data_IF_159295379646
#
_entry.id   IF_159295379646
#
_cell.length_a   1.000
_cell.length_b   1.000
_cell.length_c   1.000
_cell.angle_alpha   90.00
_cell.angle_beta   90.00
_cell.angle_gamma   90.00
#
_symmetry.space_group_name_H-M   'P 1'
#
loop_
_entity.id
_entity.type
_entity.pdbx_description
1 polymer ?
#
# COMPACT_ATOMS: atom_id res chain seq x y z
N UNK A 1 12.80 3.29 -6.00
CA UNK A 1 12.53 4.33 -5.62
C UNK A 1 11.84 4.78 -4.06
N UNK A 2 11.32 3.99 -3.55
CA UNK A 2 11.25 4.31 -2.31
C UNK A 2 12.46 4.38 -1.35
N UNK A 3 13.51 3.00 -1.47
CA UNK A 3 14.75 3.03 -0.48
C UNK A 3 16.00 4.69 -1.24
N UNK A 4 15.96 4.96 -2.43
CA UNK A 4 16.45 6.01 -3.10
C UNK A 4 16.06 6.79 -2.04
N UNK A 5 15.34 7.31 -1.84
CA UNK A 5 14.64 8.78 -1.05
C UNK A 5 14.10 8.20 0.73
N UNK A 6 15.07 7.07 1.17
CA UNK A 6 15.27 7.00 2.72
C UNK A 6 13.86 6.52 3.10
N UNK A 7 12.79 6.48 2.19
CA UNK A 7 11.98 5.43 3.05
C UNK A 7 11.78 4.25 3.97
N UNK A 8 10.80 4.07 4.76
CA UNK A 8 10.88 2.95 5.11
C UNK A 8 9.24 1.83 4.59
N UNK A 9 9.52 0.73 4.26
CA UNK A 9 8.86 -0.09 3.67
C UNK A 9 8.38 -1.24 4.13
N UNK A 10 6.93 -1.27 4.67
CA UNK A 10 6.52 -2.33 4.99
C UNK A 10 5.62 -3.18 4.45
N UNK A 11 5.64 -4.04 3.69
CA UNK A 11 5.18 -5.03 3.16
C UNK A 11 3.48 -6.18 4.15
N UNK A 12 2.55 -6.09 3.30
CA UNK A 12 1.67 -6.33 4.33
C UNK A 12 0.48 -7.28 3.66
N UNK A 13 1.20 -7.69 2.71
CA UNK A 13 0.14 -9.31 1.46
C UNK A 13 0.49 -10.47 2.61
N UNK A 14 -0.28 -11.21 2.22
CA UNK A 14 -0.11 -12.47 2.45
C UNK A 14 1.32 -13.34 1.97
N UNK A 15 1.96 -14.33 3.17
CA UNK A 15 2.83 -15.02 2.66
C UNK A 15 2.36 -15.98 2.35
N UNK A 16 3.20 -16.97 1.21
CA UNK A 16 3.14 -18.17 0.78
C UNK A 16 4.47 -19.09 1.75
N UNK A 17 3.79 -19.71 2.56
CA UNK A 17 4.38 -20.74 3.78
C UNK A 17 4.80 -22.04 3.34
N UNK A 18 4.11 -22.16 2.11
CA UNK A 18 4.50 -23.74 1.16
C UNK A 18 3.83 -23.53 -0.68
N UNK A 19 4.49 -24.34 -1.71
CA UNK A 19 3.22 -24.54 -2.70
C UNK A 19 2.03 -24.74 -2.46
N UNK A 20 1.03 -24.00 -2.75
CA UNK A 20 -0.47 -24.15 -2.54
C UNK A 20 -0.66 -23.18 -1.26
N UNK A 21 -0.05 -22.92 -0.07
CA UNK A 21 -0.74 -22.50 1.32
C UNK A 21 -0.14 -21.19 1.37
N UNK A 22 -0.93 -20.29 1.46
CA UNK A 22 -1.15 -19.06 1.74
C UNK A 22 -1.40 -18.78 3.48
N UNK A 23 -0.98 -17.72 3.97
CA UNK A 23 -1.34 -17.22 5.44
C UNK A 23 -1.54 -16.38 5.02
N UNK A 24 -2.24 -15.37 5.67
CA UNK A 24 -2.52 -14.13 6.43
C UNK A 24 -1.97 -13.77 7.89
N UNK A 25 -0.79 -12.80 7.60
CA UNK A 25 -0.48 -12.43 8.97
C UNK A 25 -0.48 -11.89 10.21
N UNK A 26 -2.08 -11.13 9.49
CA UNK A 26 -2.55 -10.12 10.52
C UNK A 26 -3.89 -10.90 10.76
N UNK A 27 -4.14 -10.44 12.19
CA UNK A 27 -5.83 -11.04 12.51
C UNK A 27 -6.46 -9.46 12.08
N UNK A 28 -7.70 -9.22 11.75
CA UNK A 28 -8.16 -8.11 11.94
C UNK A 28 -9.19 -8.00 10.51
N UNK A 29 -9.54 -6.81 10.36
CA UNK A 29 -10.69 -6.60 9.18
C UNK A 29 -9.64 -7.01 7.85
N UNK A 30 -9.98 -7.72 7.09
CA UNK A 30 -9.96 -7.74 5.81
C UNK A 30 -9.16 -6.54 4.59
N UNK A 31 -8.60 -6.85 3.84
CA UNK A 31 -8.26 -5.50 2.91
C UNK A 31 -7.44 -4.31 3.22
N UNK A 32 -6.51 -4.44 4.01
CA UNK A 32 -5.46 -3.66 4.87
C UNK A 32 -4.68 -3.11 3.17
N UNK A 33 -4.15 -2.32 2.93
CA UNK A 33 -3.18 -1.56 2.09
C UNK A 33 -1.82 -2.91 1.60
N UNK A 34 -1.65 -3.19 0.69
CA UNK A 34 -0.09 -3.83 0.35
C UNK A 34 1.02 -2.81 1.34
N UNK A 35 1.54 -1.65 1.22
CA UNK A 35 2.63 -1.00 1.62
C UNK A 35 2.17 -0.25 2.77
N UNK A 36 2.59 -0.02 3.72
CA UNK A 36 2.87 1.43 4.54
C UNK A 36 4.35 1.89 4.34
N UNK A 37 4.55 3.04 4.41
CA UNK A 37 5.96 3.77 3.96
C UNK A 37 5.56 5.01 4.53
N UNK A 38 6.90 4.83 5.19
CA UNK A 38 7.50 6.07 6.25
C UNK A 38 8.84 6.94 6.16
N UNK A 39 8.78 8.23 5.85
CA UNK A 39 9.52 9.35 5.93
C UNK A 39 9.62 9.80 7.17
N UNK A 40 10.82 10.53 7.60
CA UNK A 40 11.08 11.37 8.60
C UNK A 40 10.13 12.50 8.48
N UNK A 41 10.46 13.23 7.17
CA UNK A 41 10.06 14.15 6.91
C UNK A 41 9.13 14.46 5.73
N UNK A 42 8.81 13.66 5.10
CA UNK A 42 7.99 13.48 4.21
C UNK A 42 6.27 12.92 4.18
N UNK A 43 6.86 12.07 6.00
CA UNK A 43 5.27 11.28 6.14
C UNK A 43 4.95 10.50 6.20
N UNK A 44 4.07 9.86 6.31
CA UNK A 44 3.32 8.03 6.13
C UNK A 44 2.34 8.13 5.26
N UNK A 45 2.30 7.28 4.07
CA UNK A 45 1.40 7.11 2.99
C UNK A 45 1.40 5.04 3.06
N UNK A 46 0.09 5.54 3.06
CA UNK A 46 -0.77 3.75 2.91
C UNK A 46 -0.77 3.47 1.09
N UNK A 47 -0.55 2.14 0.79
CA UNK A 47 -0.43 2.34 -0.81
C UNK A 47 -0.85 0.85 -1.23
N UNK A 48 -2.26 0.75 -1.88
CA UNK A 48 -2.88 -0.54 -2.55
C UNK A 48 -1.97 -0.40 -3.50
N UNK A 49 -1.44 -1.49 -4.28
CA UNK A 49 -0.90 -1.74 -5.58
C UNK A 49 -1.70 -3.06 -6.67
N UNK A 50 -1.88 -1.90 -7.38
CA UNK A 50 -2.71 -3.08 -7.65
C UNK A 50 -2.32 -2.95 -9.76
N UNK A 51 -2.43 -3.89 -10.63
CA UNK A 51 -2.43 -4.32 -11.99
C UNK A 51 -3.17 -3.49 -12.95
N UNK A 52 -2.49 -3.19 -14.19
CA UNK A 52 -3.54 -2.16 -15.14
C UNK A 52 -5.07 -1.98 -15.10
N UNK A 53 -5.44 -3.71 -15.09
CA UNK A 53 -6.83 -3.84 -15.11
C UNK A 53 -7.35 -4.79 -13.59
N UNK A 54 -6.61 -4.33 -12.71
CA UNK A 54 -7.36 -4.50 -11.20
C UNK A 54 -8.14 -4.17 -10.59
N UNK A 55 -9.08 -4.64 -10.00
CA UNK A 55 -10.11 -3.87 -9.34
C UNK A 55 -9.81 -3.93 -7.70
N UNK A 56 -10.11 -2.79 -6.94
CA UNK A 56 -10.16 -2.56 -5.68
C UNK A 56 -11.70 -3.07 -5.40
N UNK A 57 -11.51 -3.83 -3.86
CA UNK A 57 -12.58 -5.14 -3.69
C UNK A 57 -12.43 -3.88 -2.99
N UNK A 58 -14.43 -4.22 -2.42
CA UNK A 58 -15.29 -3.82 -1.43
C UNK A 58 -14.28 -3.69 0.10
N UNK A 59 -13.29 -4.87 0.18
CA UNK A 59 -12.76 -4.32 1.59
C UNK A 59 -11.51 -3.43 1.49
N UNK A 60 -10.96 -3.46 0.60
CA UNK A 60 -9.91 -2.52 0.45
C UNK A 60 -10.27 -1.11 0.19
N UNK A 61 -11.78 -0.92 -0.39
CA UNK A 61 -12.38 0.48 -0.31
C UNK A 61 -12.69 0.80 1.08
N UNK A 62 -13.31 -0.12 1.88
CA UNK A 62 -13.39 0.48 3.04
C UNK A 62 -12.21 0.96 3.85
N UNK A 63 -10.97 0.50 3.84
CA UNK A 63 -9.63 0.70 4.54
C UNK A 63 -8.95 2.04 4.08
N UNK A 64 -9.30 2.11 2.87
CA UNK A 64 -8.93 3.41 1.91
C UNK A 64 -10.05 4.52 2.33
N UNK A 65 -11.04 4.23 2.60
CA UNK A 65 -12.13 5.41 2.67
C UNK A 65 -12.04 5.52 4.11
N UNK A 66 -11.51 4.81 5.47
CA UNK A 66 -11.67 4.72 6.67
C UNK A 66 -9.83 5.56 6.73
N UNK A 67 -8.88 5.17 6.26
CA UNK A 67 -7.60 6.12 6.17
C UNK A 67 -8.20 7.39 6.09
N UNK A 68 -8.61 7.40 5.25
CA UNK A 68 -8.38 9.21 4.24
C UNK A 68 -9.58 9.83 5.24
N UNK A 69 -10.37 9.23 5.85
CA UNK A 69 -11.32 9.79 6.74
C UNK A 69 -10.80 10.61 8.02
N UNK A 70 -10.03 9.49 8.20
CA UNK A 70 -8.79 9.51 9.65
C UNK A 70 -7.60 10.81 9.51
N UNK A 71 -7.65 10.94 8.41
CA UNK A 71 -7.05 12.20 7.75
C UNK A 71 -5.51 11.32 7.24
N UNK A 72 -5.21 10.33 6.99
CA UNK A 72 -4.00 9.68 6.47
C UNK A 72 -4.20 9.68 4.77
N UNK A 73 -2.79 9.67 4.49
CA UNK A 73 -2.76 9.76 2.92
C UNK A 73 -2.64 8.58 2.33
N UNK A 74 -3.57 8.14 1.43
CA UNK A 74 -3.51 6.76 1.03
C UNK A 74 -3.52 7.12 -0.89
N UNK A 75 -2.92 5.59 -1.21
CA UNK A 75 -2.92 5.80 -2.48
C UNK A 75 -2.75 4.47 -3.49
N UNK A 76 -4.04 4.39 -4.32
CA UNK A 76 -3.85 3.33 -5.33
C UNK A 76 -2.76 3.43 -6.20
N UNK A 77 -2.16 2.59 -6.59
CA UNK A 77 -0.64 2.82 -7.39
C UNK A 77 -0.81 1.97 -8.84
N UNK A 78 -0.92 1.69 -10.25
CA UNK A 78 -0.66 1.30 -10.72
C UNK A 78 0.45 1.67 -11.93
N UNK A 79 0.68 0.49 -12.93
CA UNK A 79 1.91 0.86 -13.53
C UNK A 79 1.71 1.86 -14.45
N UNK A 80 0.69 2.38 -14.44
CA UNK A 80 1.14 4.21 -15.25
C UNK A 80 0.84 5.12 -14.52
N UNK A 81 1.26 4.78 -12.79
CA UNK A 81 1.15 6.33 -11.92
C UNK A 81 2.92 5.97 -11.68
N UNK A 82 3.93 5.52 -12.84
CA UNK A 82 5.15 5.69 -12.01
C UNK A 82 5.99 7.17 -12.00
N UNK A 83 5.59 8.23 -12.89
CA UNK A 83 5.57 9.36 -12.57
C UNK A 83 5.46 10.05 -11.19
N UNK A 84 3.49 9.58 -11.39
CA UNK A 84 3.48 10.33 -10.25
C UNK A 84 3.84 9.87 -8.94
N UNK A 85 4.39 8.28 -8.67
CA UNK A 85 5.08 7.62 -7.75
C UNK A 85 6.39 8.26 -7.30
N UNK A 86 7.15 8.74 -8.34
CA UNK A 86 8.30 9.19 -8.73
C UNK A 86 8.35 10.23 -7.82
N UNK A 87 7.60 11.35 -8.37
CA UNK A 87 7.02 12.79 -7.74
C UNK A 87 7.06 12.79 -6.13
N UNK A 88 5.58 11.65 -5.77
CA UNK A 88 5.61 11.89 -4.78
C UNK A 88 6.63 11.52 -3.47
N UNK A 89 7.51 10.50 -3.73
CA UNK A 89 8.50 9.94 -2.71
C UNK A 89 9.57 10.96 -2.69
N UNK A 90 9.68 11.79 -3.67
CA UNK A 90 10.62 12.60 -3.69
C UNK A 90 10.56 13.81 -2.99
N UNK A 91 9.37 14.07 -3.06
CA UNK A 91 8.87 15.25 -1.75
C UNK A 91 9.19 15.33 -0.50
#
# INVERSE_FOLDING_TARGET
MAKLHRWKVMHTQPAQIRPGKWITPNTGDQGFPDLVMVHPIRGTIFVELKATKGVVSNTQWDWINALEDAGCEVHVWRPKDLDKISARLAQ
#
